data_IF_447140896327
#
_entry.id   IF_447140896327
#
_cell.length_a   1.000
_cell.length_b   1.000
_cell.length_c   1.000
_cell.angle_alpha   90.00
_cell.angle_beta   90.00
_cell.angle_gamma   90.00
#
_symmetry.space_group_name_H-M   'P 1'
#
loop_
_entity.id
_entity.type
_entity.pdbx_description
1 polymer ?
#
# COMPACT_ATOMS: atom_id res chain seq x y z
N UNK A 1 51.15 -12.34 37.64
CA UNK A 1 50.89 -11.50 36.20
C UNK A 1 50.27 -11.69 35.43
N UNK A 2 50.30 -10.11 34.71
CA UNK A 2 49.66 -9.45 33.88
C UNK A 2 47.97 -9.68 33.51
N UNK A 3 47.95 -7.92 33.53
CA UNK A 3 46.38 -7.37 32.96
C UNK A 3 46.39 -8.29 31.38
N UNK A 4 45.11 -8.13 31.49
CA UNK A 4 44.55 -7.38 29.82
C UNK A 4 43.06 -7.28 30.05
N UNK A 5 42.88 -5.94 29.80
CA UNK A 5 41.69 -5.20 28.73
C UNK A 5 40.19 -5.50 29.07
N UNK A 6 39.50 -4.39 29.27
CA UNK A 6 38.33 -3.98 29.37
C UNK A 6 37.75 -3.70 27.59
N UNK A 7 37.00 -4.41 27.43
CA UNK A 7 36.20 -3.98 26.08
C UNK A 7 34.55 -4.16 26.32
N UNK A 8 34.18 -3.37 26.64
CA UNK A 8 32.75 -2.95 26.40
C UNK A 8 32.08 -2.95 24.56
N UNK A 9 31.54 -4.10 24.68
CA UNK A 9 30.80 -4.21 23.21
C UNK A 9 29.51 -3.81 23.40
N UNK A 10 29.11 -2.20 23.08
CA UNK A 10 27.95 -2.11 22.68
C UNK A 10 28.30 -1.99 21.30
N UNK A 11 27.20 -1.94 20.69
CA UNK A 11 27.21 -2.10 18.78
C UNK A 11 26.49 -3.12 18.00
N UNK A 12 25.10 -3.56 17.44
CA UNK A 12 24.52 -2.91 16.87
C UNK A 12 22.95 -3.36 16.92
N UNK A 13 21.90 -3.34 16.70
CA UNK A 13 20.53 -3.77 16.61
C UNK A 13 20.47 -4.42 15.51
N UNK A 14 20.40 -5.91 15.58
CA UNK A 14 19.78 -6.99 15.14
C UNK A 14 18.32 -6.87 14.53
N UNK A 15 17.79 -5.78 13.88
CA UNK A 15 16.25 -5.36 13.29
C UNK A 15 16.89 -6.99 11.68
N UNK A 16 15.86 -6.99 12.06
CA UNK A 16 15.84 -8.22 10.81
C UNK A 16 16.61 -9.85 10.95
N UNK A 17 16.14 -10.84 12.23
CA UNK A 17 16.58 -12.04 11.92
C UNK A 17 15.69 -12.99 11.66
N UNK A 18 15.01 -13.27 10.78
CA UNK A 18 13.76 -14.25 10.53
C UNK A 18 14.45 -15.76 11.46
N UNK A 19 13.50 -15.72 12.58
CA UNK A 19 13.88 -16.83 13.38
C UNK A 19 13.11 -18.55 12.60
N UNK A 20 14.06 -19.30 11.83
CA UNK A 20 13.59 -20.54 11.03
C UNK A 20 12.44 -21.58 11.84
N UNK A 21 11.40 -21.88 12.16
CA UNK A 21 11.04 -22.88 12.84
C UNK A 21 11.59 -23.90 12.14
N UNK A 22 11.39 -25.07 12.88
CA UNK A 22 11.75 -26.81 12.58
C UNK A 22 10.82 -27.03 11.60
N UNK A 23 11.10 -27.81 10.31
CA UNK A 23 10.19 -28.46 9.26
C UNK A 23 9.20 -29.04 10.19
N UNK A 24 7.83 -29.36 10.07
CA UNK A 24 7.28 -30.10 10.26
C UNK A 24 6.76 -30.70 8.48
N UNK A 25 7.50 -32.10 8.11
CA UNK A 25 7.04 -32.66 7.38
C UNK A 25 5.61 -33.47 7.40
N UNK A 26 5.03 -32.95 7.00
CA UNK A 26 3.98 -33.35 6.35
C UNK A 26 4.14 -33.78 5.02
N UNK A 27 3.41 -35.06 4.67
CA UNK A 27 3.55 -35.50 3.18
C UNK A 27 2.87 -34.82 2.23
N UNK A 28 3.77 -33.57 1.72
CA UNK A 28 3.49 -33.25 0.10
C UNK A 28 2.30 -34.35 -0.67
N UNK A 29 1.39 -34.49 -0.85
CA UNK A 29 1.07 -34.44 -1.86
C UNK A 29 1.09 -33.75 -3.10
N UNK A 30 1.92 -34.39 -4.17
CA UNK A 30 2.25 -33.48 -4.85
C UNK A 30 1.91 -33.71 -6.31
N UNK A 31 0.39 -32.68 -6.49
CA UNK A 31 -1.35 -32.79 -6.99
C UNK A 31 -0.27 -32.44 -8.46
N UNK A 32 0.22 -33.76 -9.59
CA UNK A 32 0.61 -33.88 -10.32
C UNK A 32 -0.52 -33.34 -11.59
N UNK A 33 -0.47 -31.77 -12.13
CA UNK A 33 -1.40 -30.81 -12.95
C UNK A 33 -1.25 -31.33 -14.21
N UNK A 34 -2.75 -31.86 -15.28
CA UNK A 34 -2.56 -32.75 -16.32
C UNK A 34 -2.11 -31.68 -17.49
N UNK A 35 -1.45 -32.52 -18.12
CA UNK A 35 -0.93 -31.48 -19.14
C UNK A 35 -2.10 -30.54 -20.18
N UNK A 36 -3.02 -31.23 -20.71
CA UNK A 36 -4.09 -30.63 -20.89
C UNK A 36 -4.63 -29.19 -20.11
N UNK A 37 -5.25 -29.63 -19.17
CA UNK A 37 -5.43 -28.50 -18.26
C UNK A 37 -4.27 -27.14 -18.53
N UNK A 38 -3.13 -27.67 -18.06
CA UNK A 38 -1.64 -26.54 -18.00
C UNK A 38 -1.67 -25.77 -19.51
N UNK A 39 -2.15 -26.56 -20.58
CA UNK A 39 -2.24 -25.63 -21.81
C UNK A 39 -3.41 -24.58 -21.51
N UNK A 40 -4.60 -25.26 -21.35
CA UNK A 40 -5.62 -24.78 -21.35
C UNK A 40 -5.67 -23.16 -20.54
N UNK A 41 -4.49 -23.46 -19.50
CA UNK A 41 -4.38 -22.53 -18.18
C UNK A 41 -3.50 -21.36 -18.86
N UNK A 42 -2.34 -21.91 -19.32
CA UNK A 42 -1.60 -21.28 -20.34
C UNK A 42 -1.85 -19.88 -21.63
N UNK A 43 -3.05 -21.01 -22.70
CA UNK A 43 -3.56 -20.01 -23.52
C UNK A 43 -4.54 -18.82 -22.54
N UNK A 44 -5.50 -19.26 -21.92
CA UNK A 44 -5.82 -18.41 -21.09
C UNK A 44 -5.43 -16.97 -20.88
N UNK A 45 -4.16 -17.13 -20.01
CA UNK A 45 -2.98 -16.35 -19.86
C UNK A 45 -2.96 -15.56 -21.13
N UNK A 46 -2.66 -15.95 -21.77
CA UNK A 46 -2.06 -15.67 -23.42
C UNK A 46 -3.32 -14.50 -23.80
N UNK A 47 -4.83 -15.06 -23.75
CA UNK A 47 -5.77 -14.21 -24.19
C UNK A 47 -5.67 -13.11 -23.59
N UNK A 48 -5.74 -13.39 -21.78
CA UNK A 48 -5.88 -12.17 -21.03
C UNK A 48 -5.19 -11.40 -20.98
N UNK A 49 -3.78 -11.17 -21.47
CA UNK A 49 -2.72 -10.84 -21.71
C UNK A 49 -3.09 -9.78 -23.30
N UNK A 50 -3.60 -10.31 -24.37
CA UNK A 50 -4.10 -10.01 -25.34
C UNK A 50 -5.63 -8.64 -25.03
N UNK A 51 -5.99 -8.77 -24.22
CA UNK A 51 -7.30 -7.73 -24.08
C UNK A 51 -8.43 -8.65 -23.82
N UNK A 52 -8.09 -10.15 -23.83
CA UNK A 52 -9.70 -11.04 -24.46
C UNK A 52 -9.80 -11.89 -23.43
N UNK A 53 -10.71 -10.89 -22.14
CA UNK A 53 -11.05 -11.45 -21.01
C UNK A 53 -11.94 -12.66 -21.28
N UNK A 54 -12.97 -12.79 -21.87
CA UNK A 54 -13.89 -13.64 -21.81
C UNK A 54 -13.61 -14.86 -22.43
N UNK A 55 -12.48 -15.12 -23.16
CA UNK A 55 -12.24 -15.74 -23.83
C UNK A 55 -10.63 -16.38 -23.02
N UNK A 56 -10.07 -15.79 -21.64
CA UNK A 56 -9.35 -16.05 -21.23
C UNK A 56 -10.03 -17.00 -19.94
N UNK A 57 -11.13 -16.86 -19.49
CA UNK A 57 -12.03 -17.22 -18.13
C UNK A 57 -13.00 -18.79 -19.10
N UNK A 58 -13.23 -18.58 -20.34
CA UNK A 58 -13.29 -20.30 -20.90
C UNK A 58 -12.25 -20.97 -20.61
N UNK A 59 -10.99 -20.40 -21.10
CA UNK A 59 -9.73 -21.52 -20.91
C UNK A 59 -9.36 -21.75 -20.00
N UNK A 60 -9.49 -21.17 -18.52
CA UNK A 60 -9.60 -21.29 -17.12
C UNK A 60 -10.63 -22.52 -16.88
N UNK A 61 -11.62 -21.85 -17.20
CA UNK A 61 -12.81 -23.18 -17.17
C UNK A 61 -12.74 -24.35 -17.09
N UNK A 62 -12.24 -24.78 -19.10
CA UNK A 62 -11.48 -25.70 -19.30
C UNK A 62 -10.55 -26.52 -18.29
N UNK A 63 -9.58 -25.53 -17.96
CA UNK A 63 -8.29 -26.20 -17.14
C UNK A 63 -8.75 -26.82 -16.18
N UNK A 64 -10.03 -26.05 -15.32
CA UNK A 64 -10.27 -26.67 -14.15
C UNK A 64 -11.34 -27.56 -14.03
N UNK A 65 -12.19 -27.70 -15.69
CA UNK A 65 -13.02 -29.00 -15.77
C UNK A 65 -12.21 -30.33 -15.69
N UNK A 66 -11.11 -30.13 -16.23
CA UNK A 66 -9.97 -31.10 -16.33
C UNK A 66 -9.09 -31.63 -14.84
N UNK A 67 -9.05 -30.16 -14.31
CA UNK A 67 -8.37 -30.36 -13.12
C UNK A 67 -9.24 -29.49 -12.13
N UNK A 68 -9.88 -30.00 -11.37
CA UNK A 68 -10.82 -29.29 -10.25
C UNK A 68 -9.77 -28.81 -9.26
N UNK A 69 -8.96 -29.20 -8.93
CA UNK A 69 -7.56 -29.05 -7.78
C UNK A 69 -6.92 -27.64 -8.25
N UNK A 70 -6.50 -27.14 -9.13
CA UNK A 70 -5.91 -26.58 -10.04
C UNK A 70 -5.71 -25.19 -9.53
N UNK A 71 -5.16 -24.75 -8.52
CA UNK A 71 -4.88 -23.39 -7.94
C UNK A 71 -4.90 -22.37 -8.64
N UNK A 72 -3.84 -22.21 -9.70
CA UNK A 72 -3.22 -21.54 -10.63
C UNK A 72 -4.49 -20.95 -11.56
N UNK A 73 -5.36 -22.23 -11.72
CA UNK A 73 -6.49 -21.62 -12.82
C UNK A 73 -7.55 -20.74 -12.54
N UNK A 74 -8.25 -21.32 -10.83
CA UNK A 74 -9.27 -20.40 -10.27
C UNK A 74 -8.30 -18.97 -10.00
N UNK A 75 -7.07 -18.75 -9.40
CA UNK A 75 -6.53 -17.91 -9.18
C UNK A 75 -6.85 -16.61 -10.36
N UNK A 76 -6.31 -17.17 -11.47
CA UNK A 76 -6.32 -16.22 -12.86
C UNK A 76 -7.20 -15.91 -13.08
N UNK A 77 -8.45 -17.27 -13.14
CA UNK A 77 -9.69 -16.87 -13.57
C UNK A 77 -10.30 -15.51 -12.57
N UNK A 78 -10.31 -15.68 -11.09
CA UNK A 78 -10.43 -14.81 -10.09
C UNK A 78 -10.06 -13.37 -10.32
N UNK A 79 -9.07 -13.34 -11.15
CA UNK A 79 -8.22 -11.81 -11.34
C UNK A 79 -8.95 -11.44 -12.54
N UNK A 80 -9.14 -11.99 -13.55
CA UNK A 80 -9.86 -11.93 -14.53
C UNK A 80 -11.36 -11.15 -14.56
N UNK A 81 -11.78 -12.44 -13.69
CA UNK A 81 -13.47 -11.62 -13.54
C UNK A 81 -13.13 -10.73 -12.62
N UNK A 82 -12.62 -10.59 -11.33
CA UNK A 82 -12.53 -9.53 -10.44
C UNK A 82 -12.26 -8.20 -11.53
N UNK A 83 -11.22 -8.23 -12.70
CA UNK A 83 -11.09 -7.25 -13.56
C UNK A 83 -12.32 -6.87 -14.42
N UNK A 84 -13.35 -7.67 -14.76
CA UNK A 84 -14.05 -7.40 -15.27
C UNK A 84 -15.67 -7.06 -14.78
N UNK A 85 -15.27 -6.59 -13.00
CA UNK A 85 -16.69 -6.09 -12.55
C UNK A 85 -17.19 -7.53 -12.10
N UNK A 86 -16.77 -8.91 -12.24
CA UNK A 86 -17.93 -10.13 -11.82
C UNK A 86 -17.15 -10.25 -10.84
N UNK A 87 -17.10 -9.34 -9.37
CA UNK A 87 -16.66 -9.32 -8.21
C UNK A 87 -17.28 -10.65 -7.72
N UNK A 88 -18.34 -11.65 -7.55
CA UNK A 88 -19.02 -12.34 -6.83
C UNK A 88 -18.62 -13.79 -7.37
N UNK A 89 -18.38 -13.46 -9.16
CA UNK A 89 -17.51 -14.82 -9.52
C UNK A 89 -16.24 -15.01 -8.93
N UNK A 90 -15.57 -13.37 -8.75
CA UNK A 90 -14.25 -14.29 -8.25
C UNK A 90 -14.01 -14.17 -6.71
N UNK A 91 -14.89 -14.06 -5.53
CA UNK A 91 -15.09 -14.42 -4.45
C UNK A 91 -15.03 -15.88 -5.02
N UNK A 92 -15.52 -16.60 -5.17
CA UNK A 92 -16.34 -17.88 -5.54
C UNK A 92 -14.20 -18.30 -6.14
N UNK A 93 -14.27 -17.91 -6.87
CA UNK A 93 -12.99 -18.92 -7.07
C UNK A 93 -11.62 -18.32 -6.43
N UNK A 94 -11.21 -17.30 -5.47
CA UNK A 94 -10.55 -17.41 -4.67
C UNK A 94 -10.73 -17.57 -3.46
N UNK A 95 -12.23 -18.24 -3.14
CA UNK A 95 -12.70 -19.34 -1.97
C UNK A 95 -11.93 -20.47 -2.39
N UNK A 96 -11.92 -20.90 -3.39
CA UNK A 96 -11.65 -22.25 -3.75
C UNK A 96 -10.16 -21.96 -3.74
N UNK A 97 -9.33 -21.09 -3.99
CA UNK A 97 -7.74 -21.05 -3.66
C UNK A 97 -7.31 -21.44 -2.36
N UNK A 98 -8.16 -20.43 -1.91
CA UNK A 98 -7.63 -20.38 -0.17
C UNK A 98 -8.35 -21.86 0.42
N UNK A 99 -9.69 -22.42 0.26
CA UNK A 99 -9.30 -23.62 0.29
C UNK A 99 -7.95 -24.96 0.05
N UNK A 100 -7.82 -24.67 -1.41
CA UNK A 100 -6.54 -25.62 -1.73
C UNK A 100 -5.17 -25.24 -1.35
N UNK A 101 -5.14 -23.91 -1.27
CA UNK A 101 -4.14 -23.53 -0.14
C UNK A 101 -4.41 -21.99 0.23
N UNK A 102 -3.85 -22.55 1.55
CA UNK A 102 -4.82 -21.51 2.58
C UNK A 102 -3.26 -20.61 2.80
N UNK A 103 -2.37 -20.71 2.34
CA UNK A 103 -1.39 -19.69 2.64
C UNK A 103 -1.27 -18.84 1.46
N UNK A 104 -2.20 -18.89 0.38
CA UNK A 104 -2.11 -18.04 -0.84
C UNK A 104 -2.39 -16.69 -0.36
N UNK A 105 -1.27 -15.77 -0.10
CA UNK A 105 -2.09 -14.42 0.55
C UNK A 105 -2.64 -13.90 -0.81
N UNK A 106 -2.39 -13.37 -1.83
CA UNK A 106 -3.11 -12.87 -3.08
C UNK A 106 -4.51 -13.31 -2.75
N UNK A 107 -4.65 -14.24 -2.92
CA UNK A 107 -6.49 -15.22 -2.59
C UNK A 107 -7.02 -14.45 -1.81
N UNK A 108 -6.36 -13.86 -0.02
CA UNK A 108 -7.26 -13.38 0.81
C UNK A 108 -7.37 -12.09 0.29
N UNK A 109 -6.10 -11.44 -0.34
CA UNK A 109 -6.10 -10.04 -0.97
C UNK A 109 -7.22 -9.88 -1.82
N UNK A 110 -7.25 -10.63 -2.89
CA UNK A 110 -8.19 -10.37 -3.93
C UNK A 110 -9.83 -10.37 -3.42
N UNK A 111 -9.77 -11.38 -2.49
CA UNK A 111 -11.34 -11.96 -1.88
C UNK A 111 -12.05 -10.20 -1.15
N UNK A 112 -10.34 -10.08 -0.32
CA UNK A 112 -11.24 -9.51 0.20
C UNK A 112 -11.57 -7.83 -0.15
N UNK A 113 -10.78 -7.61 -1.03
CA UNK A 113 -11.42 -6.10 -1.63
C UNK A 113 -12.78 -6.35 -2.40
N UNK A 114 -12.47 -7.87 -3.45
CA UNK A 114 -13.83 -8.31 -3.46
C UNK A 114 -15.13 -8.05 -2.75
N UNK A 115 -15.01 -8.97 -1.87
CA UNK A 115 -16.32 -8.72 -0.89
C UNK A 115 -16.61 -7.12 -0.03
N UNK A 116 -15.27 -6.46 0.09
CA UNK A 116 -15.78 -4.94 0.27
C UNK A 116 -16.54 -4.17 -0.55
N UNK A 117 -16.46 -4.48 -2.02
CA UNK A 117 -16.75 -3.60 -3.08
C UNK A 117 -18.56 -4.51 -3.05
N UNK A 118 -18.83 -5.81 -2.90
CA UNK A 118 -20.19 -6.18 -2.37
C UNK A 118 -20.91 -5.87 -1.16
N UNK A 119 -20.20 -4.54 -0.71
CA UNK A 119 -21.16 -4.84 0.92
C UNK A 119 -20.33 -5.32 2.14
N UNK A 120 -19.58 -6.40 2.02
CA UNK A 120 -19.10 -7.27 2.55
C UNK A 120 -17.81 -6.87 3.61
N UNK A 121 -18.12 -5.33 3.94
CA UNK A 121 -16.61 -4.85 4.82
C UNK A 121 -15.66 -5.92 6.06
N UNK A 122 -16.69 -6.71 6.05
CA UNK A 122 -16.43 -7.11 7.44
C UNK A 122 -15.33 -8.66 6.95
N UNK A 123 -16.31 -8.94 6.21
CA UNK A 123 -15.57 -10.09 5.35
C UNK A 123 -14.08 -9.81 4.79
N UNK A 124 -14.17 -8.66 4.15
CA UNK A 124 -13.10 -7.61 3.28
C UNK A 124 -11.90 -7.23 4.49
N UNK A 125 -12.12 -6.82 5.34
CA UNK A 125 -11.49 -6.17 6.73
C UNK A 125 -10.48 -7.78 7.41
N UNK A 126 -11.46 -8.87 7.57
CA UNK A 126 -11.08 -10.32 7.99
C UNK A 126 -9.98 -10.88 7.18
N UNK A 127 -10.31 -10.65 5.46
CA UNK A 127 -9.51 -11.81 4.91
C UNK A 127 -8.30 -10.78 4.64
N UNK A 128 -8.00 -9.38 4.30
CA UNK A 128 -7.07 -8.48 4.58
C UNK A 128 -5.94 -8.47 5.80
N UNK A 129 -6.73 -8.53 6.87
CA UNK A 129 -6.07 -9.09 8.36
C UNK A 129 -5.36 -10.13 7.92
N UNK A 130 -6.00 -11.19 7.48
CA UNK A 130 -4.82 -12.89 7.11
C UNK A 130 -3.67 -12.60 6.13
N UNK A 131 -3.83 -11.57 5.29
CA UNK A 131 -2.69 -11.34 4.36
C UNK A 131 -1.49 -10.57 5.08
N UNK A 132 -2.12 -9.46 6.18
CA UNK A 132 -0.88 -9.35 6.87
C UNK A 132 -0.40 -10.35 7.76
N UNK A 133 -1.11 -10.81 8.42
CA UNK A 133 -0.71 -12.17 9.34
C UNK A 133 0.30 -13.08 8.24
N UNK A 134 -0.17 -13.37 7.12
CA UNK A 134 1.11 -14.60 6.05
C UNK A 134 1.88 -13.59 5.92
N UNK A 135 1.93 -12.30 5.58
CA UNK A 135 3.12 -11.09 5.30
C UNK A 135 3.05 -10.31 5.86
N UNK A 136 3.61 -9.92 7.05
CA UNK A 136 2.98 -8.26 7.59
C UNK A 136 4.02 -6.83 7.20
N UNK A 137 4.60 -7.41 5.68
CA UNK A 137 5.02 -6.48 4.93
C UNK A 137 4.68 -6.19 3.74
N UNK A 138 3.14 -6.54 3.60
CA UNK A 138 2.33 -6.19 2.64
C UNK A 138 1.73 -4.86 2.87
N UNK A 139 2.80 -3.65 2.24
CA UNK A 139 2.04 -2.37 2.21
C UNK A 139 0.49 -2.58 1.60
N UNK A 140 0.34 -3.19 0.62
CA UNK A 140 -0.88 -3.04 -0.34
C UNK A 140 -2.25 -3.55 0.81
N UNK A 141 -1.98 -4.51 1.44
CA UNK A 141 -2.82 -5.31 2.50
C UNK A 141 -3.11 -3.95 3.40
N UNK A 142 -2.23 -3.42 3.68
CA UNK A 142 -2.70 -2.33 5.33
C UNK A 142 -3.40 -0.97 4.60
N UNK A 143 -2.95 -0.45 3.20
CA UNK A 143 -3.62 0.29 2.51
C UNK A 143 -5.20 0.08 2.04
N UNK A 144 -5.43 -1.31 1.21
CA UNK A 144 -6.40 -1.93 1.07
C UNK A 144 -7.43 -1.64 2.71
N UNK A 145 -7.27 -2.17 3.79
CA UNK A 145 -7.61 -2.58 4.68
C UNK A 145 -8.04 -0.95 5.44
N UNK A 146 -7.18 0.09 5.23
CA UNK A 146 -7.47 1.41 5.80
C UNK A 146 -8.67 2.27 4.99
N UNK A 147 -8.21 2.05 3.78
CA UNK A 147 -9.40 2.48 2.56
C UNK A 147 -10.59 2.02 3.09
N UNK A 148 -10.74 0.58 2.95
CA UNK A 148 -12.18 -0.30 3.73
C UNK A 148 -12.47 -0.07 4.94
N UNK A 149 -11.94 0.78 5.70
CA UNK A 149 -12.17 1.26 7.51
C UNK A 149 -12.44 2.52 6.82
N UNK A 150 -11.89 3.28 6.03
CA UNK A 150 -12.52 4.95 5.77
C UNK A 150 -13.92 4.52 5.50
N UNK A 151 -14.07 4.19 4.17
CA UNK A 151 -15.30 3.64 3.83
C UNK A 151 -16.44 3.34 4.31
N UNK A 152 -15.96 2.69 5.58
CA UNK A 152 -16.71 2.47 6.49
C UNK A 152 -16.83 3.32 8.13
N UNK A 153 -16.58 4.66 7.44
CA UNK A 153 -16.44 5.35 9.09
C UNK A 153 -14.99 5.59 9.60
N UNK A 154 -14.10 4.57 9.98
CA UNK A 154 -13.45 4.36 10.92
C UNK A 154 -12.18 4.86 10.28
N UNK A 155 -12.24 5.81 10.79
CA UNK A 155 -10.96 7.02 10.44
C UNK A 155 -9.64 6.77 10.92
N UNK A 156 -9.91 6.30 12.40
CA UNK A 156 -8.90 6.01 13.77
C UNK A 156 -8.61 5.03 12.77
N UNK A 157 -8.81 3.66 12.49
CA UNK A 157 -8.79 2.62 11.92
C UNK A 157 -7.94 2.44 10.56
N UNK A 158 -8.50 3.50 9.78
CA UNK A 158 -7.44 3.75 8.60
C UNK A 158 -5.95 4.60 9.30
N UNK A 159 -5.67 5.34 9.87
CA UNK A 159 -4.76 6.04 10.47
C UNK A 159 -3.83 5.08 10.98
N UNK A 160 -4.78 4.14 12.01
CA UNK A 160 -3.85 2.35 12.42
C UNK A 160 -3.09 2.10 11.03
N UNK A 161 -3.63 1.79 10.22
CA UNK A 161 -3.40 0.94 9.53
C UNK A 161 -2.24 1.64 8.76
N UNK A 162 -1.79 2.81 8.36
CA UNK A 162 -0.94 3.32 7.73
C UNK A 162 0.26 3.83 8.76
N UNK A 163 0.10 4.21 10.09
CA UNK A 163 0.82 3.77 10.95
C UNK A 163 2.02 2.25 11.08
N UNK A 164 1.03 1.62 10.87
CA UNK A 164 1.65 0.29 11.00
C UNK A 164 1.96 -0.73 9.89
N UNK A 165 1.44 0.28 8.53
CA UNK A 165 2.66 -0.42 7.54
C UNK A 165 4.07 0.79 7.45
N UNK A 166 3.83 1.99 8.05
CA UNK A 166 5.39 2.54 7.90
C UNK A 166 6.28 2.03 9.06
N UNK A 167 5.86 1.87 10.12
CA UNK A 167 6.11 0.84 11.17
C UNK A 167 7.16 -1.00 10.97
N UNK A 168 6.10 -1.33 10.15
CA UNK A 168 6.20 -2.53 9.64
C UNK A 168 7.25 -2.71 8.49
N UNK A 169 7.04 -1.88 7.73
CA UNK A 169 7.66 -2.03 5.78
C UNK A 169 9.63 -1.20 6.72
N UNK A 170 10.08 -1.99 5.31
CA UNK A 170 11.58 -1.91 5.22
C UNK A 170 12.35 -0.77 4.55
N UNK A 171 11.29 0.28 4.09
CA UNK A 171 11.42 0.88 2.90
C UNK A 171 10.61 1.72 2.98
N UNK A 172 11.34 3.67 3.47
CA UNK A 172 10.35 4.40 3.51
C UNK A 172 9.19 3.98 2.04
N UNK A 173 7.66 4.53 2.28
CA UNK A 173 6.79 4.73 0.79
C UNK A 173 6.17 6.30 0.88
N UNK A 174 6.27 7.15 -0.22
CA UNK A 174 5.98 8.33 -0.04
C UNK A 174 4.33 8.31 -0.06
N UNK A 175 3.91 7.06 -0.35
CA UNK A 175 2.05 7.41 -0.54
C UNK A 175 1.59 6.93 0.56
N UNK A 176 2.41 6.46 1.65
CA UNK A 176 2.25 5.55 2.89
C UNK A 176 2.06 7.56 3.64
N UNK A 177 3.02 8.30 3.76
CA UNK A 177 2.97 9.18 4.42
C UNK A 177 1.99 10.40 3.70
N UNK A 178 1.74 10.61 2.70
CA UNK A 178 0.67 11.07 1.78
C UNK A 178 -0.48 10.43 2.48
N UNK A 179 -0.85 9.39 2.47
CA UNK A 179 -2.44 8.47 3.14
C UNK A 179 -2.22 8.97 4.39
N UNK A 180 -1.44 8.90 4.98
CA UNK A 180 -1.22 8.98 6.79
C UNK A 180 -1.38 10.75 7.06
N UNK A 181 -1.30 11.26 5.91
CA UNK A 181 -1.37 13.08 6.15
C UNK A 181 -2.47 13.78 5.99
N UNK A 182 -3.10 12.91 4.74
CA UNK A 182 -4.55 13.07 4.97
C UNK A 182 -5.27 12.62 5.28
N UNK A 183 -5.74 11.17 5.64
CA UNK A 183 -6.26 10.91 7.13
C UNK A 183 -6.35 11.54 8.25
N UNK A 184 -5.44 12.19 8.87
CA UNK A 184 -5.08 12.83 9.84
C UNK A 184 -5.74 14.50 9.11
N UNK A 185 -5.31 14.63 8.19
CA UNK A 185 -6.44 16.31 7.94
C UNK A 185 -7.79 15.78 8.19
N UNK A 186 -7.90 15.26 7.59
CA UNK A 186 -9.75 14.71 7.51
C UNK A 186 -10.62 14.38 8.61
N UNK A 187 -9.42 13.81 9.90
CA UNK A 187 -10.18 13.87 11.16
C UNK A 187 -9.48 15.36 12.07
N UNK A 188 -9.36 16.37 11.34
CA UNK A 188 -8.47 17.35 12.15
C UNK A 188 -7.61 17.28 12.88
N UNK A 189 -6.98 16.58 13.05
CA UNK A 189 -5.52 15.96 13.39
C UNK A 189 -4.54 17.57 12.85
N UNK A 190 -4.79 18.27 12.82
CA UNK A 190 -4.21 19.14 11.73
C UNK A 190 -2.27 19.50 11.87
N UNK A 191 -2.06 19.23 13.32
CA UNK A 191 -0.56 19.29 13.98
C UNK A 191 0.15 18.07 13.16
N UNK A 192 -0.49 16.59 13.70
CA UNK A 192 -0.08 15.51 13.10
C UNK A 192 -0.25 15.07 11.95
N UNK A 193 -0.95 15.88 11.23
CA UNK A 193 -1.00 15.70 9.54
C UNK A 193 0.63 16.32 9.22
N UNK A 194 0.56 17.81 9.64
CA UNK A 194 1.83 18.36 9.48
C UNK A 194 3.09 17.38 9.89
N UNK A 195 3.15 17.10 10.49
CA UNK A 195 4.12 16.08 11.08
C UNK A 195 4.50 14.94 9.91
N UNK A 196 3.34 14.09 9.67
CA UNK A 196 3.55 12.68 9.17
C UNK A 196 4.10 13.35 7.62
N UNK A 197 3.27 14.12 7.09
CA UNK A 197 4.04 14.76 5.75
C UNK A 197 5.53 15.29 5.77
N UNK A 198 5.93 15.83 6.77
CA UNK A 198 7.19 16.49 7.41
C UNK A 198 8.04 15.30 7.57
N UNK A 199 8.20 14.15 8.13
CA UNK A 199 8.82 12.97 7.90
C UNK A 199 8.63 12.68 6.80
N UNK A 200 8.01 11.90 5.81
CA UNK A 200 7.73 12.27 4.62
C UNK A 200 8.77 12.28 3.27
N UNK A 201 8.52 14.39 3.59
CA UNK A 201 10.07 15.17 3.20
C UNK A 201 11.15 14.38 3.21
N UNK A 202 11.60 13.94 4.52
CA UNK A 202 13.12 13.73 5.12
C UNK A 202 14.13 12.53 3.86
N UNK A 203 12.64 11.53 3.25
CA UNK A 203 13.03 10.59 2.31
C UNK A 203 12.41 10.92 1.32
N UNK A 204 11.57 11.54 0.95
CA UNK A 204 10.99 12.15 -0.48
C UNK A 204 10.93 13.39 -0.48
N UNK A 205 11.94 14.22 -0.61
CA UNK A 205 12.28 15.48 -0.71
C UNK A 205 11.82 16.51 -2.04
N UNK A 206 11.60 15.74 -3.28
CA UNK A 206 10.98 16.16 -4.27
C UNK A 206 9.44 15.60 -4.52
N UNK A 207 8.90 14.86 -3.82
CA UNK A 207 7.69 14.40 -3.77
C UNK A 207 6.63 15.77 -3.77
N UNK A 208 5.96 16.51 -4.33
CA UNK A 208 5.16 17.89 -4.16
C UNK A 208 4.07 17.38 -3.44
N UNK A 209 3.53 16.33 -3.27
CA UNK A 209 2.19 16.23 -2.59
C UNK A 209 2.32 15.97 -1.31
N UNK A 210 3.51 15.67 -0.74
CA UNK A 210 4.09 16.09 0.72
C UNK A 210 3.91 17.28 1.12
N UNK A 211 4.67 18.36 0.39
CA UNK A 211 4.21 19.47 0.64
C UNK A 211 3.15 20.76 0.31
N UNK A 212 2.26 19.73 -0.11
CA UNK A 212 1.25 20.83 -0.64
C UNK A 212 0.22 20.21 0.57
N UNK A 213 0.26 19.00 0.79
CA UNK A 213 -0.39 18.71 2.36
C UNK A 213 -0.07 19.09 3.31
N UNK A 214 1.39 19.25 3.24
CA UNK A 214 2.00 20.23 4.79
C UNK A 214 1.39 21.17 5.08
N UNK A 215 1.37 22.42 3.73
CA UNK A 215 0.81 23.57 3.62
C UNK A 215 -0.39 23.43 4.32
N UNK A 216 -1.15 22.79 3.45
CA UNK A 216 -3.19 23.29 3.66
C UNK A 216 -3.13 22.61 5.28
N UNK A 217 -2.06 21.21 5.83
CA UNK A 217 -1.90 21.26 7.41
C UNK A 217 -1.35 22.58 8.33
N UNK A 218 -0.56 23.19 7.88
CA UNK A 218 0.11 24.29 8.45
C UNK A 218 -0.78 25.57 8.50
N UNK A 219 -1.51 25.86 7.44
CA UNK A 219 -2.39 26.79 7.77
C UNK A 219 -3.75 26.60 8.78
N UNK A 220 -3.76 25.57 9.02
CA UNK A 220 -5.20 25.03 9.86
C UNK A 220 -4.72 25.14 11.32
N UNK A 221 -3.19 24.77 11.11
CA UNK A 221 -2.20 25.29 12.69
C UNK A 221 -2.23 26.66 13.14
N UNK A 222 -2.51 27.68 11.89
CA UNK A 222 -1.97 29.01 11.90
C UNK A 222 -0.85 29.23 11.37
N UNK A 223 0.14 28.30 11.14
CA UNK A 223 1.59 28.45 10.38
C UNK A 223 1.59 29.13 8.70
N UNK A 224 0.76 29.78 8.53
CA UNK A 224 0.54 30.75 8.11
C UNK A 224 2.15 31.26 6.32
N UNK A 225 3.19 31.24 7.40
CA UNK A 225 4.07 31.43 6.77
C UNK A 225 5.07 30.36 6.19
N UNK A 226 5.13 28.91 7.16
CA UNK A 226 5.28 27.76 6.49
C UNK A 226 4.33 26.99 5.74
N UNK A 227 3.50 27.20 5.98
CA UNK A 227 2.36 26.65 4.59
C UNK A 227 2.25 27.57 3.22
N UNK A 228 2.99 28.92 3.41
CA UNK A 228 3.53 29.61 1.82
C UNK A 228 4.68 28.68 1.44
N UNK A 229 5.67 28.78 2.08
CA UNK A 229 7.06 28.25 1.84
C UNK A 229 6.56 26.79 1.24
N UNK A 230 5.83 26.05 1.65
CA UNK A 230 5.56 24.98 1.36
C UNK A 230 4.35 24.81 -0.05
N UNK A 231 3.87 25.37 0.18
CA UNK A 231 3.04 26.00 -1.76
C UNK A 231 3.73 26.14 -2.32
N UNK A 232 5.26 27.14 -2.25
CA UNK A 232 5.81 27.91 -3.12
C UNK A 232 6.71 26.52 -3.70
N UNK A 233 7.19 25.94 -2.34
CA UNK A 233 7.50 24.89 -2.63
C UNK A 233 7.53 23.82 -3.78
N UNK A 234 6.21 23.00 -3.67
CA UNK A 234 4.87 22.04 -3.96
C UNK A 234 5.16 22.42 -5.44
N UNK A 235 4.67 24.32 -5.85
CA UNK A 235 4.78 24.64 -6.74
C UNK A 235 5.54 24.73 -7.66
N UNK A 236 7.23 25.09 -7.58
CA UNK A 236 8.53 24.56 -8.03
C UNK A 236 8.48 23.15 -8.42
N UNK A 237 8.03 21.95 -7.63
CA UNK A 237 8.12 20.68 -7.89
C UNK A 237 6.90 20.21 -8.96
N UNK A 238 6.48 21.10 -9.27
CA UNK A 238 5.28 21.28 -10.71
C UNK A 238 3.64 20.79 -10.01
N UNK A 239 3.48 20.91 -8.76
CA UNK A 239 2.24 21.22 -8.45
C UNK A 239 1.01 22.24 -8.87
N UNK A 240 0.19 22.03 -9.73
CA UNK A 240 -0.64 23.14 -10.11
C UNK A 240 -1.51 23.86 -8.80
N UNK A 241 -2.25 23.10 -8.24
CA UNK A 241 -2.62 23.44 -7.45
C UNK A 241 -2.68 23.86 -6.41
N UNK A 242 -0.86 23.81 -5.81
CA UNK A 242 -0.16 24.78 -5.40
C UNK A 242 -0.14 26.21 -5.89
N UNK A 243 0.00 26.29 -7.26
CA UNK A 243 -0.15 27.62 -7.99
C UNK A 243 -1.36 28.36 -7.68
N UNK A 244 -2.44 27.76 -7.14
CA UNK A 244 -3.49 28.60 -6.78
C UNK A 244 -3.28 29.46 -5.58
N UNK A 245 -2.69 28.77 -4.64
CA UNK A 245 -2.76 29.25 -3.56
C UNK A 245 -1.54 30.26 -3.27
N UNK A 246 -1.10 30.42 -3.90
CA UNK A 246 0.02 31.81 -4.23
C UNK A 246 -0.02 32.78 -3.95
N UNK A 247 -1.50 33.19 -4.39
CA UNK A 247 -1.63 34.94 -3.88
C UNK A 247 -2.00 34.99 -2.55
N UNK A 248 -2.15 33.73 -1.84
CA UNK A 248 -2.27 34.25 -0.74
C UNK A 248 -0.89 34.22 -0.10
N UNK A 249 -0.07 34.29 -0.16
CA UNK A 249 1.47 34.41 0.05
C UNK A 249 2.37 35.41 -0.12
N UNK A 250 1.28 36.63 -1.09
CA UNK A 250 2.21 37.58 -1.43
C UNK A 250 3.17 38.35 -0.74
N UNK A 251 2.76 38.54 0.87
CA UNK A 251 3.55 39.40 1.68
C UNK A 251 4.76 38.37 1.78
N UNK A 252 4.79 37.13 1.76
CA UNK A 252 6.32 36.50 2.17
C UNK A 252 6.76 36.19 0.30
N UNK A 253 6.12 36.40 -0.21
CA UNK A 253 7.32 36.24 -1.40
C UNK A 253 8.09 37.60 -1.63
N UNK A 254 7.61 38.76 -1.18
CA UNK A 254 8.38 40.06 -1.59
C UNK A 254 9.45 39.71 -0.26
N UNK A 255 9.30 38.79 0.47
CA UNK A 255 10.73 39.07 1.89
C UNK A 255 11.57 38.02 1.08
N UNK A 256 11.28 36.83 0.60
CA UNK A 256 11.80 36.14 0.05
C UNK A 256 12.76 36.74 -1.17
N UNK A 257 12.41 37.70 -2.00
CA UNK A 257 12.42 38.56 -3.16
C UNK A 257 13.76 39.39 -2.48
N UNK A 258 13.75 40.34 -1.48
CA UNK A 258 13.90 41.02 -0.81
C UNK A 258 15.50 40.82 -0.17
N UNK A 259 15.20 39.37 0.31
CA UNK A 259 16.62 38.14 0.98
C UNK A 259 17.26 38.06 -0.06
N UNK A 260 16.88 37.29 -1.61
CA UNK A 260 17.96 37.15 -2.15
C UNK A 260 18.38 38.23 -3.06
N UNK A 261 17.94 39.28 -3.07
CA UNK A 261 18.63 40.77 -3.89
C UNK A 261 20.01 40.79 -2.86
N UNK A 262 19.84 40.76 -1.18
CA UNK A 262 20.29 41.72 -0.37
C UNK A 262 21.86 40.74 -0.69
N UNK A 263 21.63 38.88 -0.90
CA UNK A 263 22.33 38.11 -1.05
C UNK A 263 23.30 37.85 -1.95
N UNK A 264 22.83 38.75 -3.16
CA UNK A 264 23.73 38.75 -4.72
C UNK A 264 24.13 40.05 -4.58
N UNK A 265 23.88 40.95 -4.05
CA UNK A 265 24.64 42.81 -4.10
C UNK A 265 26.04 42.65 -3.03
N UNK A 266 26.57 41.71 -2.78
CA UNK A 266 28.10 41.18 -1.94
C UNK A 266 28.39 40.13 -2.36
#
# INVERSE_FOLDING_TARGET
MKYIINILLIVVATGCLGKTQPEQRSAVDLHIIDSLALMYKEHGRLKSANGDKRGAIEDYTKAIEIDPNYVTAYYNRAIVKSTIGNKKGAVKDYTKVIELDSLKSGAYYGRGNARAFLGDTKGGIADLTKVIEIDPKDVDAYVSRGVIKYEAGNLEGEISDYRLAIENHCEPNADLYNNLGRALYDLERFKESAEAYGEGIKYFPKDYRLYYGRGLARKRTGDKKGACEDWMKSSELGCVQANMLLPLCEEYIQEKNDSLKRHKGN
#
